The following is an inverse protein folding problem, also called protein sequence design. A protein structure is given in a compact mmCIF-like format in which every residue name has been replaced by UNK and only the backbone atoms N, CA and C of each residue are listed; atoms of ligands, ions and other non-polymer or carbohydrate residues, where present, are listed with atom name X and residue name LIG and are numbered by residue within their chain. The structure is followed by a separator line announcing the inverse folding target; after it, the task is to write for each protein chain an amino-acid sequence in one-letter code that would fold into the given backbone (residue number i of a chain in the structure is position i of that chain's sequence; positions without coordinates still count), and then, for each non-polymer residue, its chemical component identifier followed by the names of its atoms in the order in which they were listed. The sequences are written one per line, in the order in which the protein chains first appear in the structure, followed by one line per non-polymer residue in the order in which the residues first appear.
data_IF_813688587531
#
_entry.id   IF_813688587531
#
_cell.length_a   1.000
_cell.length_b   1.000
_cell.length_c   1.000
_cell.angle_alpha   90.00
_cell.angle_beta   90.00
_cell.angle_gamma   90.00
#
_symmetry.space_group_name_H-M   'P 1'
#
loop_
_entity.id
_entity.type
_entity.pdbx_description
1 polymer ?
#
# COMPACT_ATOMS: atom_id res chain seq x y z
N UNK A 1 5.48 -6.32 -15.29
CA UNK A 1 6.15 -4.60 -15.87
C UNK A 1 4.86 -3.91 -15.29
N UNK A 2 4.87 -2.72 -14.34
CA UNK A 2 4.22 -2.05 -13.66
C UNK A 2 4.77 -0.26 -13.97
N UNK A 3 4.64 -0.13 -15.32
CA UNK A 3 4.83 1.49 -15.60
C UNK A 3 3.78 2.07 -14.77
N UNK A 4 3.96 3.28 -14.37
CA UNK A 4 2.80 4.07 -13.69
C UNK A 4 2.35 5.11 -14.92
N UNK A 5 1.17 5.59 -15.38
CA UNK A 5 0.82 5.75 -16.95
C UNK A 5 0.31 7.53 -16.24
N UNK A 6 1.47 8.35 -15.97
CA UNK A 6 1.78 9.46 -15.46
C UNK A 6 1.60 10.87 -16.63
N UNK A 7 2.47 10.16 -17.53
CA UNK A 7 2.57 10.84 -18.51
C UNK A 7 1.79 10.91 -19.77
N UNK A 8 1.68 11.66 -20.73
CA UNK A 8 0.78 11.00 -22.81
C UNK A 8 1.73 10.07 -23.45
N UNK A 9 2.66 9.23 -22.61
CA UNK A 9 3.49 8.12 -23.69
C UNK A 9 3.96 7.60 -22.46
N UNK A 10 4.99 6.86 -22.98
CA UNK A 10 6.83 6.13 -22.90
C UNK A 10 7.93 7.07 -23.06
N UNK A 11 8.80 7.57 -21.86
CA UNK A 11 10.09 7.60 -21.82
C UNK A 11 10.99 6.83 -22.02
N UNK A 12 12.04 7.08 -22.63
CA UNK A 12 13.37 5.87 -22.54
C UNK A 12 13.28 4.56 -21.95
N UNK A 13 13.44 4.97 -20.23
CA UNK A 13 13.37 4.19 -19.70
C UNK A 13 12.54 2.92 -19.35
N UNK A 14 11.52 3.72 -19.68
CA UNK A 14 10.34 2.36 -19.63
C UNK A 14 11.20 0.73 -20.21
N UNK A 15 10.94 1.21 -21.77
CA UNK A 15 11.69 -0.14 -22.64
C UNK A 15 12.87 -0.16 -21.85
N UNK A 16 14.10 0.40 -21.50
CA UNK A 16 15.21 -0.11 -21.17
C UNK A 16 15.03 -1.40 -19.97
N UNK A 17 13.75 -1.42 -19.04
CA UNK A 17 14.06 -2.19 -18.36
C UNK A 17 13.09 -3.60 -19.15
N UNK A 18 12.29 -3.28 -20.26
CA UNK A 18 11.35 -4.40 -20.15
C UNK A 18 11.97 -5.06 -21.24
N UNK A 19 12.92 -4.84 -22.30
CA UNK A 19 13.72 -5.55 -23.39
C UNK A 19 14.22 -6.61 -22.72
N UNK A 20 15.02 -6.90 -21.53
CA UNK A 20 15.69 -8.01 -21.33
C UNK A 20 14.47 -9.03 -20.58
N UNK A 21 13.76 -8.46 -20.31
CA UNK A 21 12.71 -9.80 -19.92
C UNK A 21 11.62 -9.90 -20.74
N UNK A 22 11.35 -9.38 -21.94
CA UNK A 22 10.57 -9.96 -23.23
C UNK A 22 11.97 -11.18 -24.00
N UNK A 23 13.05 -10.25 -24.75
CA UNK A 23 14.30 -11.20 -24.59
C UNK A 23 13.97 -12.62 -23.70
N UNK A 24 14.24 -12.75 -22.65
CA UNK A 24 14.43 -13.94 -22.01
C UNK A 24 13.09 -14.88 -22.13
N UNK A 25 11.67 -14.03 -22.01
CA UNK A 25 10.73 -14.34 -22.61
C UNK A 25 10.39 -15.22 -23.32
N UNK A 26 10.41 -14.61 -24.71
CA UNK A 26 11.07 -15.19 -26.31
C UNK A 26 11.61 -16.44 -26.16
N UNK A 27 12.86 -16.42 -25.92
CA UNK A 27 13.35 -17.75 -25.43
C UNK A 27 13.06 -18.36 -24.73
N UNK A 28 12.96 -18.57 -23.97
CA UNK A 28 11.75 -19.53 -23.28
C UNK A 28 10.55 -20.17 -24.16
N UNK A 29 9.83 -19.14 -24.34
CA UNK A 29 9.19 -19.44 -25.27
C UNK A 29 9.77 -20.68 -26.59
N UNK A 30 10.42 -20.18 -27.07
CA UNK A 30 11.04 -20.98 -28.50
C UNK A 30 11.47 -22.11 -27.93
N UNK A 31 12.37 -22.38 -26.33
CA UNK A 31 12.45 -23.61 -25.85
C UNK A 31 10.91 -24.75 -25.18
N UNK A 32 10.13 -24.14 -25.67
CA UNK A 32 8.71 -25.06 -25.75
C UNK A 32 7.91 -24.86 -23.71
N UNK A 33 8.71 -23.84 -23.08
CA UNK A 33 8.06 -23.31 -21.88
C UNK A 33 6.72 -22.48 -22.13
N UNK A 34 5.97 -23.33 -21.55
CA UNK A 34 4.54 -21.92 -20.90
C UNK A 34 5.09 -20.80 -20.39
N UNK A 35 4.86 -19.71 -20.72
CA UNK A 35 5.61 -18.08 -20.55
C UNK A 35 4.55 -17.16 -19.76
N UNK A 36 4.06 -16.98 -18.58
CA UNK A 36 3.55 -15.27 -18.21
C UNK A 36 4.69 -14.52 -18.30
N UNK A 37 4.21 -13.79 -19.19
CA UNK A 37 4.65 -12.61 -18.87
C UNK A 37 3.24 -11.03 -19.55
N UNK A 38 3.25 -10.92 -18.17
CA UNK A 38 2.10 -9.68 -18.74
C UNK A 38 2.38 -8.22 -18.02
N UNK A 39 1.62 -7.51 -18.91
CA UNK A 39 1.74 -5.97 -18.16
C UNK A 39 0.98 -5.78 -17.27
N UNK A 40 1.30 -4.80 -16.31
CA UNK A 40 0.15 -4.20 -15.43
C UNK A 40 0.49 -2.84 -15.55
N UNK A 41 -0.23 -1.71 -14.69
CA UNK A 41 -0.32 0.08 -14.45
C UNK A 41 -0.45 -0.21 -13.28
N UNK A 42 0.70 0.72 -12.52
CA UNK A 42 0.39 1.45 -11.35
C UNK A 42 -0.49 2.23 -11.75
N UNK A 43 -1.74 2.97 -11.08
CA UNK A 43 -2.55 3.57 -11.67
C UNK A 43 -2.83 4.21 -10.86
N UNK A 44 -3.05 4.43 -9.50
CA UNK A 44 -2.96 5.62 -8.32
C UNK A 44 -1.78 6.67 -8.21
N UNK A 45 -2.00 7.46 -7.77
CA UNK A 45 -1.05 8.54 -7.49
C UNK A 45 -1.73 10.44 -7.82
N UNK A 46 -1.00 10.73 -7.31
CA UNK A 46 -0.55 12.33 -6.81
C UNK A 46 -0.55 12.85 -8.26
N UNK A 47 0.15 12.61 -9.02
CA UNK A 47 0.32 12.94 -10.98
C UNK A 47 -1.34 13.13 -11.32
N UNK A 48 -2.03 11.98 -11.14
CA UNK A 48 -3.27 11.72 -11.87
C UNK A 48 -4.61 12.69 -11.38
N UNK A 49 -4.05 12.84 -9.41
CA UNK A 49 -5.40 13.62 -8.98
C UNK A 49 -4.88 15.14 -9.31
N UNK A 50 -4.13 15.48 -9.27
CA UNK A 50 -3.25 16.82 -9.44
C UNK A 50 -3.83 17.21 -10.76
N UNK A 51 -3.56 16.74 -11.87
CA UNK A 51 -4.22 16.90 -13.09
C UNK A 51 -5.61 16.86 -12.96
N UNK A 52 -6.33 15.96 -12.43
CA UNK A 52 -7.60 16.11 -12.45
C UNK A 52 -8.56 17.39 -11.57
N UNK A 53 -7.66 18.18 -10.52
CA UNK A 53 -7.66 19.42 -9.92
C UNK A 53 -7.51 20.66 -10.92
N UNK A 54 -6.31 20.47 -11.77
CA UNK A 54 -6.36 21.84 -12.69
C UNK A 54 -7.27 21.65 -13.84
N UNK A 55 -7.44 20.68 -14.12
CA UNK A 55 -8.27 20.63 -15.48
C UNK A 55 -10.01 20.30 -14.99
N UNK A 56 -9.93 20.13 -14.06
CA UNK A 56 -11.55 19.65 -13.63
C UNK A 56 -12.24 18.04 -14.10
N UNK A 57 -11.05 17.01 -14.69
CA UNK A 57 -11.53 15.92 -15.32
C UNK A 57 -11.28 15.14 -14.28
N UNK A 58 -12.22 14.14 -14.63
CA UNK A 58 -12.11 13.43 -13.12
C UNK A 58 -10.79 12.25 -13.79
N UNK A 59 -10.19 11.79 -12.60
CA UNK A 59 -8.88 11.08 -12.80
C UNK A 59 -8.83 9.83 -13.48
N UNK A 60 -9.63 9.19 -13.50
CA UNK A 60 -9.93 7.61 -14.32
C UNK A 60 -9.74 7.94 -15.96
N UNK A 61 -10.48 9.25 -16.34
CA UNK A 61 -9.88 9.93 -18.24
C UNK A 61 -8.75 9.77 -18.39
N UNK A 62 -7.98 10.23 -17.69
CA UNK A 62 -6.96 10.74 -18.02
C UNK A 62 -5.80 9.50 -17.89
N UNK A 63 -5.78 8.38 -16.99
CA UNK A 63 -5.62 7.19 -16.61
C UNK A 63 -6.04 6.29 -17.67
N UNK A 64 -7.00 6.25 -18.10
CA UNK A 64 -7.49 5.62 -19.53
C UNK A 64 -7.04 6.00 -20.28
N UNK A 65 -7.21 6.95 -20.86
CA UNK A 65 -6.10 7.55 -22.05
C UNK A 65 -4.80 7.61 -22.04
N UNK A 66 -4.02 7.27 -21.11
CA UNK A 66 -2.65 7.66 -20.75
C UNK A 66 -2.39 6.01 -21.07
N UNK A 67 -2.90 5.00 -20.17
CA UNK A 67 -2.55 3.26 -20.80
C UNK A 67 -3.21 3.26 -22.02
N UNK A 68 -4.12 3.75 -22.80
CA UNK A 68 -4.32 3.04 -23.98
C UNK A 68 -2.76 3.60 -25.05
N UNK A 69 -2.54 4.82 -24.76
CA UNK A 69 -1.31 5.43 -25.51
C UNK A 69 -0.32 4.82 -25.18
N UNK A 70 0.28 4.01 -23.62
CA UNK A 70 1.41 3.66 -23.47
C UNK A 70 1.27 1.74 -24.19
N UNK A 71 -0.02 1.40 -24.24
CA UNK A 71 -0.08 -0.10 -25.08
C UNK A 71 0.06 0.38 -26.24
N UNK A 72 -0.17 1.27 -26.80
CA UNK A 72 -0.52 1.20 -28.25
C UNK A 72 1.55 1.45 -28.89
N UNK A 73 1.89 2.17 -27.75
CA UNK A 73 3.46 2.62 -27.69
C UNK A 73 4.52 1.24 -27.94
N UNK A 74 3.96 0.24 -26.81
CA UNK A 74 4.72 -0.81 -26.65
C UNK A 74 4.36 -2.31 -27.67
N UNK A 75 3.38 -1.80 -27.98
CA UNK A 75 2.92 -2.96 -29.53
C UNK A 75 3.73 -2.11 -30.70
N UNK A 76 4.14 -0.61 -30.85
CA UNK A 76 4.67 -0.46 -32.02
C UNK A 76 5.87 -0.95 -31.89
N UNK A 77 6.74 -1.21 -30.46
CA UNK A 77 7.90 -1.65 -30.33
C UNK A 77 8.13 -3.29 -30.47
N UNK A 78 6.85 -3.85 -30.14
CA UNK A 78 6.53 -5.29 -30.58
C UNK A 78 7.23 -6.06 -29.13
N UNK A 79 7.01 -5.89 -28.03
CA UNK A 79 6.56 -6.15 -27.24
C UNK A 79 5.76 -8.06 -26.96
N UNK A 80 6.06 -9.04 -26.60
CA UNK A 80 5.35 -10.03 -26.48
C UNK A 80 4.76 -10.04 -25.35
N UNK A 81 4.04 -9.10 -24.43
CA UNK A 81 3.21 -9.07 -23.47
C UNK A 81 1.92 -9.73 -23.81
N UNK A 82 1.37 -10.05 -22.33
CA UNK A 82 0.14 -11.20 -22.49
C UNK A 82 -0.65 -9.97 -21.66
N UNK A 83 -1.23 -9.49 -22.99
CA UNK A 83 -2.23 -8.56 -22.63
C UNK A 83 -3.92 -8.63 -22.23
N UNK A 84 -4.46 -10.05 -22.36
CA UNK A 84 -5.39 -10.69 -21.79
C UNK A 84 -5.04 -10.57 -20.25
N UNK A 85 -4.12 -10.59 -19.51
CA UNK A 85 -3.74 -10.70 -18.19
C UNK A 85 -3.43 -9.34 -18.00
N UNK A 86 -3.56 -8.23 -18.76
CA UNK A 86 -3.22 -7.29 -18.15
C UNK A 86 -3.83 -6.54 -16.69
N UNK A 87 -3.32 -6.12 -16.16
CA UNK A 87 -3.79 -5.66 -14.70
C UNK A 87 -3.43 -4.14 -14.62
N UNK A 88 -4.76 -3.24 -13.67
CA UNK A 88 -5.28 -2.22 -13.41
C UNK A 88 -5.10 -1.71 -11.77
N UNK A 89 -3.90 -1.28 -10.94
CA UNK A 89 -4.50 -1.12 -9.54
C UNK A 89 -5.39 -0.34 -9.39
N UNK A 90 -6.21 0.44 -10.07
CA UNK A 90 -7.39 1.06 -10.02
C UNK A 90 -8.49 0.37 -10.78
N UNK A 91 -8.54 -0.40 -10.66
CA UNK A 91 -9.76 -1.21 -11.25
C UNK A 91 -10.05 -2.54 -10.08
N UNK A 92 -11.44 -2.18 -9.76
CA UNK A 92 -12.02 -2.97 -8.51
C UNK A 92 -12.08 -4.18 -8.35
N UNK A 93 -11.74 -5.06 -9.17
CA UNK A 93 -11.44 -6.15 -9.45
C UNK A 93 -9.96 -6.89 -9.08
N UNK A 94 -8.92 -5.68 -9.12
CA UNK A 94 -7.32 -5.32 -8.37
C UNK A 94 -7.57 -5.08 -6.96
N UNK A 95 -8.14 -3.66 -6.47
CA UNK A 95 -7.83 -3.15 -5.32
C UNK A 95 -8.56 -4.24 -4.31
N UNK A 96 -9.97 -4.72 -4.31
CA UNK A 96 -10.69 -5.63 -3.83
C UNK A 96 -9.69 -6.27 -2.79
N UNK A 97 -8.50 -7.15 -3.45
CA UNK A 97 -7.48 -8.33 -2.93
C UNK A 97 -6.68 -7.53 -1.67
N UNK A 98 -6.33 -5.72 -2.23
CA UNK A 98 -5.53 -5.10 -1.29
C UNK A 98 -6.43 -4.01 0.02
N UNK A 99 -7.76 -4.31 -0.30
CA UNK A 99 -8.46 -3.93 0.86
C UNK A 99 -8.93 -5.73 1.79
N UNK A 100 -9.22 -6.96 1.13
CA UNK A 100 -9.03 -7.85 1.63
C UNK A 100 -7.83 -8.26 2.60
N UNK A 101 -6.67 -7.45 2.48
CA UNK A 101 -5.39 -7.70 2.84
C UNK A 101 -5.41 -7.17 4.25
N UNK A 102 -6.02 -5.65 3.82
CA UNK A 102 -5.62 -4.93 5.08
C UNK A 102 -7.04 -4.98 5.70
N UNK A 103 -8.17 -5.79 5.75
CA UNK A 103 -8.83 -5.91 6.78
C UNK A 103 -8.23 -7.48 7.70
N UNK A 104 -7.83 -7.99 6.45
CA UNK A 104 -6.78 -9.71 7.24
C UNK A 104 -6.33 -8.77 8.44
N UNK A 105 -4.99 -7.82 8.01
CA UNK A 105 -4.40 -7.04 9.25
C UNK A 105 -4.44 -6.53 10.31
N UNK A 106 -6.35 -5.93 9.92
CA UNK A 106 -7.18 -4.93 10.87
C UNK A 106 -7.65 -6.16 11.80
N UNK A 107 -7.88 -7.22 11.52
CA UNK A 107 -8.71 -8.14 12.05
C UNK A 107 -7.82 -9.49 13.09
N UNK A 108 -6.16 -8.61 12.75
CA UNK A 108 -5.12 -9.36 13.56
C UNK A 108 -4.09 -8.76 14.68
N UNK A 109 -3.86 -9.80 15.22
CA UNK A 109 -2.59 -9.41 16.09
C UNK A 109 -1.80 -10.20 15.94
N UNK A 110 -0.62 -10.15 16.23
CA UNK A 110 0.86 -10.76 16.12
C UNK A 110 1.21 -11.70 17.43
N UNK A 111 1.27 -12.62 17.32
CA UNK A 111 1.54 -13.50 19.02
C UNK A 111 3.10 -14.14 18.38
N UNK A 112 4.21 -13.31 19.45
CA UNK A 112 5.54 -13.64 19.47
C UNK A 112 5.50 -15.31 19.99
N UNK A 113 4.87 -15.50 21.12
CA UNK A 113 5.10 -17.05 21.96
C UNK A 113 4.74 -18.06 20.43
N UNK A 114 3.59 -18.05 19.24
CA UNK A 114 3.69 -18.71 18.77
C UNK A 114 4.07 -18.25 17.05
N UNK A 115 4.70 -17.14 17.01
CA UNK A 115 5.49 -16.69 15.90
C UNK A 115 4.53 -16.29 14.37
N UNK A 116 3.49 -15.84 15.18
CA UNK A 116 2.36 -15.78 13.53
C UNK A 116 1.46 -14.50 14.51
N UNK A 117 0.36 -14.37 12.76
CA UNK A 117 -0.71 -13.72 13.19
C UNK A 117 -1.77 -14.68 13.63
N UNK A 118 -2.25 -14.15 14.85
CA UNK A 118 -3.51 -14.39 15.17
C UNK A 118 -4.75 -13.45 14.95
N UNK A 119 -6.73 -13.90 15.32
CA UNK A 119 -7.43 -13.17 15.23
C UNK A 119 -7.70 -12.72 16.23
N UNK A 120 -8.21 -11.26 15.93
CA UNK A 120 -8.16 -10.30 17.26
C UNK A 120 -9.02 -10.66 17.88
N UNK A 121 -9.88 -11.66 18.35
CA UNK A 121 -10.62 -12.02 18.92
C UNK A 121 -10.80 -13.10 20.00
N UNK A 122 -9.11 -13.61 19.86
CA UNK A 122 -8.44 -14.34 20.36
C UNK A 122 -7.77 -13.15 21.92
N UNK A 123 -7.44 -12.25 21.02
CA UNK A 123 -6.84 -11.31 22.47
C UNK A 123 -8.20 -10.84 23.24
N UNK A 124 -8.92 -10.33 22.55
CA UNK A 124 -10.39 -10.11 23.25
C UNK A 124 -10.68 -11.27 24.36
N UNK A 125 -10.70 -12.59 24.08
CA UNK A 125 -10.77 -13.24 25.24
C UNK A 125 -10.42 -13.29 26.60
N UNK A 126 -8.13 -13.14 25.57
CA UNK A 126 -7.86 -13.00 26.47
C UNK A 126 -7.68 -11.95 27.76
N UNK A 127 -8.28 -10.77 26.88
CA UNK A 127 -8.41 -9.57 27.82
C UNK A 127 -9.65 -9.58 28.79
N UNK A 128 -10.82 -10.46 28.73
CA UNK A 128 -12.02 -10.84 29.52
C UNK A 128 -11.75 -11.47 30.37
N UNK A 129 -10.44 -12.69 30.19
CA UNK A 129 -10.37 -13.87 31.77
C UNK A 129 -8.90 -13.11 32.13
N UNK A 130 -7.80 -12.56 31.80
CA UNK A 130 -6.56 -12.26 32.42
C UNK A 130 -5.86 -10.70 32.22
N UNK A 131 -7.18 -10.13 31.59
CA UNK A 131 -6.15 -8.88 31.21
C UNK A 131 -5.10 -8.57 30.78
N UNK A 132 -4.44 -7.52 31.01
CA UNK A 132 -2.90 -7.61 29.82
C UNK A 132 -1.95 -8.57 30.53
N UNK A 133 -2.30 -9.70 31.90
CA UNK A 133 -1.40 -10.62 32.37
C UNK A 133 -0.93 -11.28 31.35
N UNK A 134 0.53 -11.97 30.92
CA UNK A 134 0.68 -13.01 30.76
C UNK A 134 0.90 -12.69 29.01
N UNK A 135 0.79 -11.57 28.36
CA UNK A 135 0.98 -11.09 27.01
C UNK A 135 1.92 -10.66 26.36
N UNK A 136 2.48 -11.92 25.52
CA UNK A 136 3.76 -12.03 24.71
C UNK A 136 3.43 -11.57 23.11
N UNK A 137 2.98 -10.31 22.73
CA UNK A 137 2.38 -10.15 21.98
C UNK A 137 3.02 -8.70 20.74
N UNK A 138 3.07 -8.56 19.97
CA UNK A 138 3.36 -6.89 19.60
C UNK A 138 2.28 -5.99 19.96
N UNK A 139 2.84 -5.12 20.03
CA UNK A 139 2.08 -3.76 20.63
C UNK A 139 2.96 -2.70 20.57
N UNK A 140 1.85 -1.24 20.62
CA UNK A 140 2.69 -0.07 20.56
C UNK A 140 3.26 0.31 21.45
N UNK A 141 2.37 0.19 22.92
CA UNK A 141 2.76 0.91 23.96
C UNK A 141 2.48 -0.14 25.04
N UNK A 142 3.09 -0.47 26.41
CA UNK A 142 2.79 -1.44 26.96
C UNK A 142 1.42 -0.74 28.16
N UNK A 143 0.54 -1.67 27.58
CA UNK A 143 -0.72 -1.14 28.63
C UNK A 143 -0.93 -2.22 29.62
N UNK A 144 -1.33 -2.18 30.69
CA UNK A 144 -1.76 -2.50 31.99
C UNK A 144 -3.20 -2.14 32.34
N UNK A 145 -3.80 -3.10 32.41
CA UNK A 145 -5.33 -3.64 32.90
C UNK A 145 -5.72 -4.92 33.32
N UNK A 146 -6.45 -5.17 34.28
CA UNK A 146 -7.63 -6.48 34.61
C UNK A 146 -8.33 -6.64 33.61
N UNK A 147 -9.23 -8.04 34.00
CA UNK A 147 -9.94 -8.30 33.04
C UNK A 147 -11.57 -7.74 33.71
N UNK A 148 -11.22 -7.15 34.85
CA UNK A 148 -12.45 -6.34 35.33
C UNK A 148 -12.51 -5.22 35.18
N UNK A 149 -11.17 -4.15 34.56
CA UNK A 149 -11.45 -3.27 34.09
C UNK A 149 -11.46 -3.22 32.62
N UNK A 150 -11.29 -4.01 31.80
CA UNK A 150 -11.56 -4.54 30.30
C UNK A 150 -13.33 -4.56 30.16
N UNK A 151 -13.54 -5.40 31.32
CA UNK A 151 -15.28 -5.46 31.11
C UNK A 151 -15.94 -4.26 31.65
N UNK A 152 -15.20 -3.05 32.40
CA UNK A 152 -15.73 -1.88 32.83
C UNK A 152 -15.90 -0.97 31.23
N UNK A 153 -14.88 -1.13 30.52
CA UNK A 153 -14.96 -0.25 29.44
C UNK A 153 -16.13 -0.18 28.39
N UNK A 154 -16.38 0.23 28.06
CA UNK A 154 -17.66 1.41 26.70
C UNK A 154 -16.66 0.09 25.69
N UNK A 155 -17.78 0.25 24.46
CA UNK A 155 -17.22 -0.54 23.19
C UNK A 155 -16.47 0.14 22.64
N UNK A 156 -16.06 1.76 22.72
CA UNK A 156 -15.44 2.76 21.85
C UNK A 156 -14.22 2.44 22.72
N UNK A 157 -13.98 2.16 23.70
CA UNK A 157 -12.84 2.26 25.08
C UNK A 157 -12.43 0.98 24.22
N UNK A 158 -12.99 -0.22 24.45
CA UNK A 158 -12.37 -1.70 24.14
C UNK A 158 -11.13 -1.59 22.90
N UNK A 159 -12.19 -1.02 21.92
CA UNK A 159 -11.53 -1.04 20.12
C UNK A 159 -10.17 0.19 20.29
N UNK A 160 -10.43 0.98 21.51
CA UNK A 160 -9.09 2.25 21.07
C UNK A 160 -7.68 1.54 21.54
N UNK A 161 -8.06 0.45 22.52
CA UNK A 161 -7.21 -0.32 23.23
C UNK A 161 -6.85 -1.90 22.51
N UNK A 162 -7.39 -2.21 22.07
CA UNK A 162 -7.21 -3.27 20.57
C UNK A 162 -6.35 -2.38 19.62
N UNK A 163 -6.62 -1.25 18.73
CA UNK A 163 -5.72 -0.46 18.45
C UNK A 163 -4.42 -0.95 18.59
N UNK A 164 -4.08 -0.81 19.72
CA UNK A 164 -2.78 -0.94 20.20
C UNK A 164 -1.81 -2.23 20.03
N UNK A 165 -2.48 -3.17 19.37
CA UNK A 165 -1.91 -4.51 19.16
C UNK A 165 -2.34 -5.39 17.83
N UNK A 166 -3.30 -4.54 17.22
CA UNK A 166 -3.64 -4.97 15.64
C UNK A 166 -2.56 -4.83 14.83
N UNK A 167 -2.10 -5.10 13.65
CA UNK A 167 -1.24 -5.26 12.68
C UNK A 167 -1.34 -4.10 11.89
N UNK A 168 -3.12 -3.86 10.97
CA UNK A 168 -3.11 -2.72 10.33
C UNK A 168 -4.27 -1.99 11.70
N UNK A 169 -3.39 -0.87 12.05
CA UNK A 169 -3.97 -0.04 12.83
C UNK A 169 -4.05 1.84 12.80
N UNK A 170 -4.84 2.40 13.21
CA UNK A 170 -4.91 4.01 13.11
C UNK A 170 -4.14 4.83 14.05
N UNK A 171 -2.65 5.07 13.70
CA UNK A 171 -2.35 5.89 14.79
C UNK A 171 -1.90 7.35 14.49
N UNK A 172 -1.44 8.07 15.18
CA UNK A 172 -0.55 9.23 15.12
C UNK A 172 0.89 9.20 15.03
N UNK A 173 1.22 10.04 13.34
CA UNK A 173 2.67 10.21 12.82
C UNK A 173 2.59 11.63 12.88
N UNK A 174 4.12 12.06 12.34
CA UNK A 174 4.51 13.04 11.84
C UNK A 174 4.64 12.69 10.10
N UNK A 175 4.07 13.85 9.98
CA UNK A 175 3.79 13.52 8.62
C UNK A 175 4.35 14.78 7.01
N UNK A 176 4.76 14.49 6.06
CA UNK A 176 4.91 15.92 5.16
C UNK A 176 3.65 16.18 4.91
N UNK A 177 3.07 17.41 5.15
CA UNK A 177 1.64 17.56 4.96
C UNK A 177 2.43 19.15 4.07
N UNK A 178 1.58 18.75 2.66
CA UNK A 178 1.75 20.34 1.71
C UNK A 178 0.37 20.67 1.62
N UNK A 179 0.36 21.90 2.25
CA UNK A 179 -1.14 22.95 2.37
C UNK A 179 -1.21 23.16 1.08
N UNK A 180 -0.48 23.46 -0.10
CA UNK A 180 -0.43 23.90 -1.28
C UNK A 180 -1.30 23.05 -2.02
N UNK A 181 -0.56 21.47 -2.05
CA UNK A 181 -1.30 20.50 -2.90
C UNK A 181 -2.79 19.78 -1.79
N UNK A 182 -2.54 20.09 -1.17
CA UNK A 182 -3.91 19.66 -0.24
C UNK A 182 -3.44 18.28 0.47
N UNK A 183 -2.38 17.25 0.75
CA UNK A 183 -2.35 16.28 0.89
C UNK A 183 -0.86 15.97 1.75
N UNK A 184 -0.74 14.34 2.21
CA UNK A 184 0.56 13.95 2.65
C UNK A 184 1.10 13.70 1.32
N UNK A 185 3.07 13.65 1.61
CA UNK A 185 4.15 13.63 0.67
C UNK A 185 4.65 12.47 1.26
N UNK A 186 5.38 11.70 0.74
CA UNK A 186 6.10 10.82 0.62
C UNK A 186 7.34 11.65 0.48
N UNK A 187 8.70 11.18 1.39
CA UNK A 187 9.92 11.38 1.87
C UNK A 187 10.98 12.36 0.33
N UNK A 188 10.54 11.30 -0.42
CA UNK A 188 11.45 11.18 -1.95
C UNK A 188 10.51 12.28 -2.74
N UNK A 189 9.26 12.72 -2.66
CA UNK A 189 8.75 13.52 -3.27
C UNK A 189 8.78 14.91 -2.66
N UNK A 190 9.48 15.04 -1.72
CA UNK A 190 10.08 16.61 -1.22
C UNK A 190 11.33 17.09 -1.15
N UNK A 191 11.95 17.96 -1.83
CA UNK A 191 12.89 18.02 -2.35
C UNK A 191 13.85 19.76 -1.77
N UNK A 192 14.43 19.70 -0.57
CA UNK A 192 14.73 20.94 -0.12
C UNK A 192 13.71 21.96 0.62
N UNK A 193 12.80 21.23 1.03
CA UNK A 193 11.69 21.74 2.00
C UNK A 193 10.38 22.08 1.18
N UNK A 194 10.68 21.65 -0.11
CA UNK A 194 9.38 21.90 -0.95
C UNK A 194 8.75 20.85 -1.96
N UNK A 195 7.31 20.76 -2.33
CA UNK A 195 7.02 19.62 -2.98
C UNK A 195 7.90 19.16 -4.53
N UNK A 196 8.04 18.31 -4.49
CA UNK A 196 8.91 17.94 -6.14
C UNK A 196 8.14 18.89 -7.04
N UNK A 197 6.53 18.79 -6.82
CA UNK A 197 5.63 19.50 -8.10
C UNK A 197 4.85 20.25 -7.27
N UNK A 198 4.93 21.66 -8.16
CA UNK A 198 4.70 22.58 -8.17
C UNK A 198 5.34 23.69 -6.80
N UNK A 199 6.17 23.30 -6.31
CA UNK A 199 7.06 23.94 -5.66
C UNK A 199 6.72 24.36 -4.03
N UNK A 200 5.52 23.50 -3.39
CA UNK A 200 4.86 24.20 -2.36
C UNK A 200 5.83 23.85 -0.85
N UNK A 201 5.66 24.74 -0.23
CA UNK A 201 5.97 24.92 1.10
C UNK A 201 6.04 23.25 1.63
N UNK A 202 6.06 22.32 2.45
CA UNK A 202 6.07 21.47 3.33
C UNK A 202 6.26 21.65 4.59
N UNK A 203 5.45 20.94 5.63
CA UNK A 203 5.70 21.59 6.80
C UNK A 203 5.56 19.87 7.74
N UNK A 204 6.28 19.49 8.99
CA UNK A 204 5.75 18.35 9.54
C UNK A 204 4.73 18.79 10.57
N UNK A 205 3.68 17.77 10.39
CA UNK A 205 2.31 17.68 10.70
C UNK A 205 2.09 16.30 11.58
N UNK A 206 1.87 16.37 12.76
CA UNK A 206 1.27 15.02 13.71
C UNK A 206 -0.06 15.04 12.80
N UNK A 207 -0.30 13.74 12.35
CA UNK A 207 -1.65 13.24 11.88
C UNK A 207 -2.13 12.05 11.94
N UNK A 208 -3.62 11.81 11.92
CA UNK A 208 -3.72 10.24 12.34
C UNK A 208 -3.68 9.77 10.86
N UNK A 209 -2.94 8.42 10.73
CA UNK A 209 -2.38 7.72 9.79
C UNK A 209 -3.13 6.07 9.48
N UNK A 210 -3.44 5.48 8.72
CA UNK A 210 -3.46 3.89 8.97
C UNK A 210 -1.83 3.64 8.73
N UNK A 211 -1.62 2.47 9.75
CA UNK A 211 0.05 1.98 9.66
C UNK A 211 0.16 1.08 9.83
N UNK A 212 0.88 0.14 9.44
CA UNK A 212 0.62 -1.36 9.20
C UNK A 212 2.53 -1.50 10.02
N UNK A 213 1.90 -2.83 11.70
CA UNK A 213 3.03 -3.29 12.29
C UNK A 213 4.10 -3.64 11.33
N UNK A 214 4.64 -3.25 10.07
CA UNK A 214 5.61 -4.34 9.92
C UNK A 214 6.76 -5.34 10.25
N UNK A 215 7.06 -4.58 11.87
CA UNK A 215 7.92 -4.98 12.47
C UNK A 215 7.35 -6.03 13.27
N UNK A 216 6.06 -6.22 13.95
CA UNK A 216 5.60 -7.39 14.58
C UNK A 216 6.37 -8.95 13.73
N UNK A 217 6.29 -9.31 12.77
CA UNK A 217 6.81 -10.36 12.36
C UNK A 217 8.50 -10.41 12.30
N UNK A 218 9.43 -9.55 12.42
CA UNK A 218 10.67 -9.48 12.20
C UNK A 218 11.67 -10.27 11.35
N UNK A 219 10.86 -10.68 9.96
CA UNK A 219 11.22 -11.27 8.62
C UNK A 219 12.73 -10.40 7.97
N UNK A 220 12.79 -9.43 8.37
CA UNK A 220 13.62 -8.53 7.60
C UNK A 220 14.98 -7.81 8.77
N UNK A 221 14.81 -8.51 9.85
CA UNK A 221 16.12 -8.22 10.74
C UNK A 221 17.41 -9.17 10.47
N UNK A 222 16.89 -10.68 9.63
CA UNK A 222 17.26 -11.26 9.42
C UNK A 222 18.12 -11.35 7.86
N UNK A 223 17.97 -10.11 7.25
CA UNK A 223 18.48 -9.95 6.05
C UNK A 223 19.93 -9.43 6.28
#
# INVERSE_FOLDING_TARGET
MFPYPSGAGLHVGHPLGYIASDIYARYKRLKGFNVLNPMGYDAYGLPAEQYAIQTGQHPQLTTDTNIARYREQLDKIGFSFDWDREVRTCDPRYYHWTQWAFERMFESYYDYTLQKAMPIEDLVRHFEEEGTLNLNVAQGEELIFSARDWSSMDEQEQQEKLMNYRIAYLGETMVNWCPGLGTVLANDEVVNGVSERGGYPVVQKLMKQWCLRVSASVSYTHL
#
